data_IF_065950587639
#
_entry.id   IF_065950587639
#
_cell.length_a   1.000
_cell.length_b   1.000
_cell.length_c   1.000
_cell.angle_alpha   90.00
_cell.angle_beta   90.00
_cell.angle_gamma   90.00
#
_symmetry.space_group_name_H-M   'P 1'
#
loop_
_entity.id
_entity.type
_entity.pdbx_description
1 polymer ?
#
# COMPACT_ATOMS: atom_id res chain seq x y z
N UNK A 1 -26.45 0.91 7.09
CA UNK A 1 -25.95 0.04 5.57
C UNK A 1 -24.39 -0.35 5.86
N UNK A 2 -24.26 -1.43 4.54
CA UNK A 2 -22.44 -1.61 4.72
C UNK A 2 -21.68 -0.46 4.15
N UNK A 3 -20.77 -0.73 4.82
CA UNK A 3 -20.05 0.71 4.35
C UNK A 3 -18.71 0.12 3.43
N UNK A 4 -17.96 1.03 2.85
CA UNK A 4 -17.01 0.84 1.74
C UNK A 4 -15.62 1.77 2.15
N UNK A 5 -14.84 1.94 1.68
CA UNK A 5 -13.38 2.26 1.37
C UNK A 5 -13.44 2.99 -0.11
N UNK A 6 -13.06 4.19 -0.34
CA UNK A 6 -12.39 4.73 -1.59
C UNK A 6 -10.93 5.02 -1.47
N UNK A 7 -10.16 4.60 -2.03
CA UNK A 7 -8.67 5.10 -2.04
C UNK A 7 -8.69 6.27 -3.56
N UNK A 8 -8.14 7.61 -3.10
CA UNK A 8 -7.82 8.79 -4.46
C UNK A 8 -6.37 9.17 -4.20
N UNK A 9 -5.53 9.15 -4.73
CA UNK A 9 -4.14 9.39 -5.06
C UNK A 9 -4.32 10.06 -6.13
N UNK A 10 -2.94 11.52 -5.99
CA UNK A 10 -2.61 12.07 -6.94
C UNK A 10 -1.13 12.71 -6.83
N UNK A 11 -0.40 12.58 -8.12
CA UNK A 11 0.87 12.52 -8.36
C UNK A 11 1.56 13.88 -7.72
N UNK A 12 2.52 14.70 -6.85
CA UNK A 12 3.08 15.30 -6.36
C UNK A 12 3.25 16.15 -7.54
N UNK A 13 3.60 17.30 -8.14
CA UNK A 13 4.65 17.85 -8.89
C UNK A 13 4.47 17.07 -10.51
N UNK A 14 3.26 16.31 -10.47
CA UNK A 14 3.12 15.81 -12.12
C UNK A 14 3.73 16.67 -13.08
N UNK A 15 3.40 18.13 -13.14
CA UNK A 15 3.43 18.92 -13.98
C UNK A 15 4.95 19.70 -14.19
N UNK A 16 5.78 19.16 -13.15
CA UNK A 16 7.25 19.52 -13.68
C UNK A 16 7.87 18.58 -14.76
N UNK A 17 7.37 17.10 -14.25
CA UNK A 17 8.29 16.29 -15.58
C UNK A 17 8.23 16.53 -16.64
N UNK A 18 9.12 16.71 -17.50
CA UNK A 18 8.93 16.85 -18.81
C UNK A 18 7.82 15.53 -19.72
N UNK A 19 7.58 15.72 -20.72
CA UNK A 19 6.79 14.72 -21.29
C UNK A 19 6.93 13.37 -21.61
N UNK A 20 8.53 13.34 -21.96
CA UNK A 20 8.96 11.76 -22.09
C UNK A 20 8.69 11.19 -20.45
N UNK A 21 9.47 11.81 -19.39
CA UNK A 21 9.86 11.03 -18.31
C UNK A 21 8.22 10.85 -17.75
N UNK A 22 7.04 11.86 -18.08
CA UNK A 22 5.91 11.65 -17.64
C UNK A 22 5.07 10.76 -17.93
N UNK A 23 5.37 10.24 -19.53
CA UNK A 23 4.86 9.05 -20.00
C UNK A 23 5.67 7.80 -19.55
N UNK A 24 6.79 7.49 -18.94
CA UNK A 24 7.53 6.53 -18.77
C UNK A 24 6.98 6.39 -17.03
N UNK A 25 6.88 7.54 -16.27
CA UNK A 25 5.67 7.26 -14.86
C UNK A 25 4.67 6.71 -15.18
N UNK A 26 3.81 7.49 -16.05
CA UNK A 26 2.29 6.98 -16.20
C UNK A 26 2.55 5.17 -16.72
N UNK A 27 3.07 5.30 -17.42
CA UNK A 27 3.62 3.61 -17.67
C UNK A 27 3.92 2.54 -16.43
N UNK A 28 4.36 3.01 -15.54
CA UNK A 28 5.16 2.30 -14.76
C UNK A 28 3.88 2.30 -13.81
N UNK A 29 3.21 3.20 -13.29
CA UNK A 29 1.84 3.26 -12.38
C UNK A 29 0.73 2.52 -13.11
N UNK A 30 0.63 2.72 -14.82
CA UNK A 30 -0.22 1.41 -15.20
C UNK A 30 -0.34 0.37 -14.76
N UNK A 31 1.05 -0.29 -14.77
CA UNK A 31 1.16 -1.58 -14.71
C UNK A 31 1.53 -1.83 -13.34
N UNK A 32 1.62 -0.96 -12.25
CA UNK A 32 1.83 -0.58 -10.72
C UNK A 32 -0.03 -1.06 -10.29
N UNK A 33 -0.71 -0.68 -11.18
CA UNK A 33 -1.95 -0.54 -10.88
C UNK A 33 -2.74 -2.07 -11.19
N UNK A 34 -2.02 -2.37 -12.71
CA UNK A 34 -2.69 -3.68 -13.06
C UNK A 34 -2.21 -5.04 -12.00
N UNK A 35 -1.26 -4.61 -11.66
CA UNK A 35 -0.75 -6.02 -11.08
C UNK A 35 -1.82 -5.99 -9.27
N UNK A 36 -1.78 -4.71 -9.11
CA UNK A 36 -2.97 -4.71 -7.75
C UNK A 36 -3.75 -5.07 -7.62
N UNK A 37 -4.57 -4.46 -8.98
CA UNK A 37 -6.10 -5.25 -9.15
C UNK A 37 -6.52 -6.48 -9.05
N UNK A 38 -5.50 -7.15 -9.80
CA UNK A 38 -5.11 -8.76 -9.75
C UNK A 38 -4.93 -9.09 -7.56
N UNK A 39 -3.81 -8.59 -7.12
CA UNK A 39 -3.78 -8.85 -6.48
C UNK A 39 -5.18 -8.80 -5.48
N UNK A 40 -5.59 -7.64 -4.78
CA UNK A 40 -6.61 -7.30 -4.57
C UNK A 40 -7.95 -7.56 -4.98
N UNK A 41 -8.15 -8.58 -5.96
CA UNK A 41 -9.30 -8.79 -6.83
C UNK A 41 -10.67 -8.99 -5.47
N UNK A 42 -10.08 -9.45 -4.54
CA UNK A 42 -10.66 -10.39 -3.63
C UNK A 42 -11.64 -8.78 -2.65
N UNK A 43 -10.98 -8.10 -2.70
CA UNK A 43 -11.20 -7.13 -1.80
C UNK A 43 -11.45 -5.77 -2.73
N UNK A 44 -11.56 -5.76 -3.61
CA UNK A 44 -12.02 -4.75 -4.39
C UNK A 44 -13.24 -4.42 -5.41
N UNK A 45 -14.46 -3.32 -5.07
CA UNK A 45 -15.82 -3.52 -5.81
C UNK A 45 -15.79 -2.52 -6.90
N UNK A 46 -14.60 -1.89 -7.37
CA UNK A 46 -13.98 -0.97 -8.86
C UNK A 46 -13.46 -0.90 -8.33
N UNK A 47 -12.32 -2.08 -10.00
CA UNK A 47 -11.13 -1.46 -10.16
C UNK A 47 -9.94 0.03 -9.55
N UNK A 48 -9.16 0.20 -8.98
CA UNK A 48 -8.10 1.04 -9.75
C UNK A 48 -7.80 1.57 -11.06
N UNK A 49 -7.54 2.99 -11.01
CA UNK A 49 -7.67 2.96 -12.77
C UNK A 49 -7.34 4.86 -12.49
N UNK A 50 -6.97 5.48 -13.62
CA UNK A 50 -6.65 6.84 -13.88
C UNK A 50 -8.09 7.69 -14.08
N UNK A 51 -8.54 8.44 -12.99
CA UNK A 51 -9.93 9.38 -13.26
C UNK A 51 -8.97 10.50 -14.21
N UNK A 52 -9.60 11.31 -14.09
CA UNK A 52 -9.44 12.89 -14.85
C UNK A 52 -7.67 13.40 -14.06
N UNK A 53 -7.25 12.83 -15.40
CA UNK A 53 -5.84 13.62 -14.96
C UNK A 53 -4.65 12.87 -14.82
N UNK A 54 -3.97 13.22 -13.21
CA UNK A 54 -3.05 12.16 -13.18
C UNK A 54 -3.44 11.82 -11.93
N UNK A 55 -4.68 12.21 -11.43
CA UNK A 55 -5.89 11.19 -9.86
C UNK A 55 -5.58 9.49 -10.79
N UNK A 56 -5.44 9.28 -9.33
CA UNK A 56 -6.24 7.63 -9.57
C UNK A 56 -7.00 7.09 -8.39
N UNK A 57 -7.79 6.48 -8.90
CA UNK A 57 -9.00 6.08 -7.59
C UNK A 57 -9.19 4.87 -7.67
N UNK A 58 -9.89 4.27 -6.84
CA UNK A 58 -10.75 2.95 -6.86
C UNK A 58 -12.05 2.87 -5.23
N UNK A 59 -12.73 1.20 -5.54
CA UNK A 59 -13.34 0.96 -4.48
C UNK A 59 -12.80 -0.12 -3.86
N UNK A 60 -13.12 -0.35 -2.38
CA UNK A 60 -12.52 -1.31 -1.80
C UNK A 60 -13.62 -2.01 -0.77
N UNK A 61 -14.08 -2.60 -0.12
CA UNK A 61 -14.83 -3.35 0.84
C UNK A 61 -14.57 -2.72 2.17
N UNK A 62 -13.27 -2.82 2.23
CA UNK A 62 -13.21 -2.06 3.85
C UNK A 62 -11.43 -1.20 3.54
N UNK A 63 -11.69 -0.64 4.71
CA UNK A 63 -10.54 0.45 5.27
C UNK A 63 -8.67 0.11 5.44
N UNK A 64 -9.16 -0.97 6.16
CA UNK A 64 -7.79 -1.79 5.50
C UNK A 64 -7.48 -2.70 4.37
N UNK A 65 -8.06 -2.57 3.62
CA UNK A 65 -7.77 -3.25 1.70
C UNK A 65 -7.67 -1.99 1.45
N UNK A 66 -8.37 -1.11 1.30
CA UNK A 66 -7.75 0.21 0.87
C UNK A 66 -6.36 0.79 1.25
N UNK A 67 -5.80 0.80 2.11
CA UNK A 67 -4.78 1.18 3.18
C UNK A 67 -3.75 0.33 2.86
N UNK A 68 -3.81 -0.90 2.56
CA UNK A 68 -3.12 -2.12 2.12
C UNK A 68 -3.01 -1.64 0.83
N UNK A 69 -3.68 -1.48 0.17
CA UNK A 69 -3.48 -1.09 -1.61
C UNK A 69 -2.80 -0.01 -1.74
N UNK A 70 -2.92 1.17 -1.06
CA UNK A 70 -2.35 2.45 -0.98
C UNK A 70 -0.57 2.05 -1.04
N UNK A 71 -0.26 1.11 0.36
CA UNK A 71 0.45 1.06 0.84
C UNK A 71 2.22 0.22 -0.21
N UNK A 72 1.08 -0.73 -1.15
CA UNK A 72 2.10 -1.52 -1.71
C UNK A 72 2.27 -0.86 -3.02
N UNK A 73 1.25 0.05 -3.55
CA UNK A 73 1.11 1.05 -4.46
C UNK A 73 2.21 1.93 -4.26
N UNK A 74 2.56 2.53 -3.26
CA UNK A 74 3.68 3.60 -2.62
C UNK A 74 5.12 2.87 -2.95
N UNK A 75 5.45 1.99 -2.50
CA UNK A 75 6.46 1.01 -2.70
C UNK A 75 6.64 0.87 -4.39
N UNK A 76 5.78 0.32 -4.95
CA UNK A 76 5.71 0.24 -6.50
C UNK A 76 6.57 1.11 -7.60
N UNK A 77 5.79 2.44 -6.66
CA UNK A 77 6.04 3.43 -7.42
C UNK A 77 7.52 4.74 -6.89
N UNK A 78 8.06 3.78 -5.76
CA UNK A 78 9.06 4.95 -5.08
C UNK A 78 10.17 5.14 -5.98
N UNK A 79 10.50 6.33 -5.48
CA UNK A 79 10.56 7.15 -5.11
C UNK A 79 9.44 8.63 -5.34
N UNK A 80 8.39 8.34 -6.34
CA UNK A 80 7.50 9.35 -6.43
C UNK A 80 6.71 9.56 -5.45
N UNK A 81 6.84 10.91 -5.00
CA UNK A 81 5.60 11.40 -4.20
C UNK A 81 4.22 11.85 -4.54
N UNK A 82 3.28 11.27 -3.72
CA UNK A 82 1.91 10.96 -4.15
C UNK A 82 1.14 12.23 -3.05
N UNK A 83 -0.07 12.62 -2.85
CA UNK A 83 -1.05 12.88 -2.25
C UNK A 83 -2.09 11.92 -2.11
N UNK A 84 -2.58 11.64 -0.81
CA UNK A 84 -3.17 9.99 -0.74
C UNK A 84 -4.98 10.47 0.08
N UNK A 85 -5.90 10.16 -0.42
CA UNK A 85 -7.13 10.55 0.57
C UNK A 85 -7.66 9.07 0.79
N UNK A 86 -8.30 8.57 2.20
CA UNK A 86 -8.86 7.02 2.26
C UNK A 86 -10.31 7.44 2.63
N UNK A 87 -11.09 7.55 2.32
CA UNK A 87 -12.44 7.68 3.20
C UNK A 87 -13.30 6.43 3.38
N UNK A 88 -14.13 6.94 4.30
CA UNK A 88 -14.97 5.39 4.69
C UNK A 88 -16.47 5.79 4.92
N UNK A 89 -17.27 5.08 4.46
CA UNK A 89 -18.32 5.45 4.22
C UNK A 89 -19.50 4.47 3.53
N UNK A 90 -20.76 5.39 3.42
CA UNK A 90 -21.67 4.48 2.68
C UNK A 90 -21.04 4.98 0.97
N UNK A 91 -21.70 3.72 0.09
CA UNK A 91 -21.87 4.09 -1.55
C UNK A 91 -23.13 3.78 -1.89
N UNK A 92 -23.98 4.96 -2.37
CA UNK A 92 -25.39 5.23 -2.58
C UNK A 92 -25.37 5.48 -4.13
N UNK A 93 -24.67 5.96 -4.79
CA UNK A 93 -25.21 5.93 -5.84
C UNK A 93 -24.19 5.07 -6.62
N UNK A 94 -25.13 3.82 -7.16
CA UNK A 94 -24.43 2.55 -7.90
C UNK A 94 -24.93 2.87 -9.58
N UNK A 95 -23.75 3.15 -10.37
CA UNK A 95 -24.01 3.12 -11.91
C UNK A 95 -23.20 2.02 -12.10
N UNK A 96 -24.18 0.95 -12.36
CA UNK A 96 -24.14 -0.73 -12.71
C UNK A 96 -22.90 -0.04 -14.54
N UNK A 97 -22.04 -1.43 -14.10
CA UNK A 97 -21.14 -1.49 -15.55
C UNK A 97 -20.04 -0.36 -15.42
N UNK A 98 -20.29 0.89 -14.85
CA UNK A 98 -19.37 1.72 -14.98
C UNK A 98 -18.57 1.71 -14.44
N UNK A 99 -17.29 2.47 -14.19
CA UNK A 99 -15.98 2.74 -13.31
C UNK A 99 -15.93 3.53 -12.30
N UNK A 100 -15.24 3.45 -11.60
CA UNK A 100 -14.95 4.50 -9.89
C UNK A 100 -15.57 5.31 -9.66
N UNK A 101 -15.28 6.49 -10.89
CA UNK A 101 -15.60 7.80 -11.75
C UNK A 101 -17.04 8.14 -11.38
N UNK A 102 -17.69 7.25 -12.13
CA UNK A 102 -19.35 7.34 -11.93
C UNK A 102 -20.18 6.87 -10.59
N UNK A 103 -19.17 6.80 -9.75
CA UNK A 103 -19.98 6.29 -8.33
C UNK A 103 -20.13 7.39 -7.72
N UNK A 104 -21.12 7.19 -6.83
CA UNK A 104 -21.03 8.73 -5.77
C UNK A 104 -21.67 8.04 -4.27
N UNK A 105 -21.44 8.86 -2.91
CA UNK A 105 -21.33 8.98 -1.70
C UNK A 105 -20.64 9.38 -0.77
N UNK A 106 -21.22 9.46 0.36
CA UNK A 106 -20.50 9.48 1.24
C UNK A 106 -18.86 9.22 1.37
N UNK A 107 -18.65 7.85 1.28
CA UNK A 107 -17.37 7.36 1.24
C UNK A 107 -16.32 8.19 -0.02
N UNK A 108 -16.74 8.53 -0.96
CA UNK A 108 -16.36 9.42 -2.03
C UNK A 108 -15.90 10.94 -1.45
N UNK A 109 -17.27 11.35 -0.89
CA UNK A 109 -16.80 12.66 -0.54
C UNK A 109 -15.81 12.82 1.00
N UNK A 110 -15.81 11.83 1.64
CA UNK A 110 -14.98 11.94 2.65
C UNK A 110 -13.21 11.24 1.81
N UNK A 111 -13.30 10.54 1.11
CA UNK A 111 -11.96 10.27 0.41
C UNK A 111 -10.98 11.49 -0.31
N UNK A 112 -12.48 12.60 -0.98
CA UNK A 112 -12.28 13.82 -1.63
C UNK A 112 -11.60 14.88 -0.61
N UNK A 113 -11.89 15.00 0.68
CA UNK A 113 -11.93 15.60 1.68
C UNK A 113 -10.31 15.33 2.67
N UNK A 114 -10.35 13.99 2.64
CA UNK A 114 -9.06 13.42 2.83
C UNK A 114 -7.54 14.11 1.99
N UNK A 115 -8.32 13.50 0.64
CA UNK A 115 -6.96 13.81 0.03
C UNK A 115 -6.83 15.38 -0.45
N UNK A 116 -7.70 16.48 -0.42
CA UNK A 116 -7.87 17.73 -0.55
C UNK A 116 -6.77 18.26 0.75
N UNK A 117 -7.05 17.66 2.09
CA UNK A 117 -6.52 18.35 3.25
C UNK A 117 -4.89 17.69 2.85
N UNK A 118 -4.50 16.84 2.59
CA UNK A 118 -3.29 16.25 2.47
C UNK A 118 -2.58 16.95 1.45
N UNK A 119 -3.19 17.70 0.24
CA UNK A 119 -2.45 18.75 -0.18
C UNK A 119 -1.92 20.06 0.18
N UNK A 120 -2.94 20.45 0.82
CA UNK A 120 -2.66 21.64 1.89
C UNK A 120 -1.77 21.67 3.05
N UNK A 121 -1.67 20.38 3.70
CA UNK A 121 -0.89 20.04 4.55
C UNK A 121 0.75 19.78 4.43
N UNK A 122 1.56 20.11 4.80
CA UNK A 122 3.12 20.67 5.37
C UNK A 122 3.55 19.10 5.79
N UNK A 123 2.73 18.84 6.37
CA UNK A 123 3.29 17.22 7.31
C UNK A 123 2.58 16.24 6.76
N UNK A 124 1.39 15.92 6.60
CA UNK A 124 0.74 15.08 5.86
C UNK A 124 0.77 14.80 4.31
N UNK A 125 0.95 13.83 3.80
CA UNK A 125 0.73 13.52 2.35
C UNK A 125 0.19 12.50 2.60
N UNK A 126 -0.88 11.84 3.06
CA UNK A 126 -2.09 10.54 3.17
C UNK A 126 -2.79 10.93 4.48
N UNK A 127 -3.90 10.88 4.22
CA UNK A 127 -5.24 11.11 5.20
C UNK A 127 -5.97 10.22 4.88
N UNK A 128 -6.58 9.62 5.88
CA UNK A 128 -7.84 8.70 6.50
C UNK A 128 -8.96 9.58 7.27
N UNK A 129 -10.22 9.43 6.58
CA UNK A 129 -11.46 10.22 6.89
C UNK A 129 -12.93 9.34 6.74
N UNK A 130 -13.15 9.06 8.11
CA UNK A 130 -14.41 8.24 8.37
C UNK A 130 -15.54 9.25 9.31
N UNK A 131 -15.21 10.60 9.77
CA UNK A 131 -15.59 11.22 10.36
C UNK A 131 -15.63 10.55 11.85
N UNK A 132 -15.07 9.50 11.89
CA UNK A 132 -14.83 9.10 13.62
C UNK A 132 -14.12 9.83 14.32
N UNK A 133 -14.17 10.45 15.99
CA UNK A 133 -13.27 10.66 16.41
C UNK A 133 -11.48 9.69 16.22
N UNK A 134 -11.39 8.72 16.24
CA UNK A 134 -10.54 7.92 16.27
C UNK A 134 -9.53 7.99 15.14
N UNK A 135 -9.46 8.79 13.85
CA UNK A 135 -9.30 9.25 12.32
C UNK A 135 -7.97 9.68 12.77
N UNK A 136 -7.73 10.76 14.00
CA UNK A 136 -6.56 11.23 14.33
C UNK A 136 -6.07 10.59 14.92
N UNK A 137 -6.16 9.10 15.45
CA UNK A 137 -4.97 7.77 15.66
C UNK A 137 -4.42 7.68 14.96
N UNK A 138 -5.24 7.07 13.80
CA UNK A 138 -5.08 6.50 12.51
C UNK A 138 -4.22 7.42 11.53
N UNK A 139 -4.68 8.79 11.75
CA UNK A 139 -4.17 9.30 10.89
C UNK A 139 -2.50 9.73 11.22
N UNK A 140 -2.03 9.51 12.66
CA UNK A 140 -0.95 9.92 13.18
C UNK A 140 0.03 8.41 12.76
N UNK A 141 -1.01 7.88 13.55
CA UNK A 141 0.01 6.37 12.81
C UNK A 141 0.60 6.05 11.47
N UNK A 142 -0.49 6.28 10.11
CA UNK A 142 -0.09 6.52 8.92
C UNK A 142 0.79 7.50 8.69
N UNK A 143 0.84 8.70 9.08
CA UNK A 143 1.91 9.73 9.19
C UNK A 143 3.18 8.90 9.53
N UNK A 144 3.85 8.63 10.72
CA UNK A 144 4.78 7.74 11.15
C UNK A 144 5.31 6.95 10.21
N UNK A 145 4.25 6.06 9.86
CA UNK A 145 4.97 5.00 8.73
C UNK A 145 4.94 5.81 7.45
N UNK A 146 4.64 6.41 7.42
CA UNK A 146 4.43 7.31 5.53
C UNK A 146 6.08 8.16 5.47
N UNK A 147 6.60 8.69 7.07
CA UNK A 147 7.85 9.96 7.16
C UNK A 147 8.70 8.80 7.50
N UNK A 148 8.74 7.63 7.79
CA UNK A 148 9.81 6.13 8.06
C UNK A 148 9.78 6.13 6.34
N UNK A 149 8.75 5.47 5.76
CA UNK A 149 9.09 4.94 4.03
C UNK A 149 9.75 5.56 3.10
N UNK A 150 9.98 7.13 3.46
CA UNK A 150 10.06 8.50 3.04
C UNK A 150 11.94 8.85 3.05
N UNK A 151 12.20 7.92 4.14
CA UNK A 151 13.86 8.17 4.32
C UNK A 151 14.49 6.88 3.84
N UNK A 152 13.87 6.10 3.82
CA UNK A 152 14.62 4.67 2.67
C UNK A 152 15.17 5.19 1.48
N UNK A 153 16.13 4.64 1.06
CA UNK A 153 16.32 4.34 -0.08
C UNK A 153 16.02 3.42 -1.02
N UNK A 154 15.96 3.61 -2.37
CA UNK A 154 15.53 1.99 -3.41
C UNK A 154 15.75 0.69 -2.94
N UNK A 155 17.17 0.85 -2.36
CA UNK A 155 17.15 -0.91 -1.67
C UNK A 155 16.43 -1.29 -0.93
N UNK A 156 16.59 -0.49 0.30
CA UNK A 156 15.23 -0.83 1.07
C UNK A 156 14.39 -0.69 0.99
N UNK A 157 13.70 0.19 0.51
CA UNK A 157 12.41 -0.24 -0.13
C UNK A 157 11.94 -1.33 -1.24
N UNK A 158 12.81 -2.02 -2.03
CA UNK A 158 12.74 -3.27 -2.49
C UNK A 158 13.08 -4.13 -1.71
N UNK A 159 13.47 -4.36 -0.44
CA UNK A 159 13.52 -5.06 0.70
C UNK A 159 12.66 -5.14 1.04
N UNK A 160 11.73 -4.51 1.31
CA UNK A 160 10.36 -3.86 2.11
C UNK A 160 9.18 -4.82 0.99
N UNK A 161 9.10 -4.39 -0.39
CA UNK A 161 8.61 -5.40 -1.00
C UNK A 161 8.93 -6.56 -1.05
N UNK A 162 10.11 -7.40 -0.95
CA UNK A 162 10.33 -8.76 -0.61
C UNK A 162 9.67 -9.22 0.17
N UNK A 163 9.99 -8.44 1.42
CA UNK A 163 9.39 -8.68 3.06
C UNK A 163 7.49 -8.75 2.62
N UNK A 164 7.05 -8.14 2.01
CA UNK A 164 5.62 -8.35 1.39
C UNK A 164 5.23 -9.69 1.10
N UNK A 165 5.86 -9.97 0.04
CA UNK A 165 5.80 -11.18 -1.18
C UNK A 165 6.46 -12.13 -0.37
N UNK A 166 7.16 -12.54 0.74
CA UNK A 166 7.60 -13.42 1.49
C UNK A 166 6.85 -13.87 2.79
N UNK A 167 5.91 -12.73 3.30
CA UNK A 167 5.55 -12.46 4.70
C UNK A 167 4.09 -11.02 4.36
N UNK A 168 3.20 -11.70 3.36
CA UNK A 168 2.10 -10.86 2.99
C UNK A 168 1.61 -10.40 4.52
N UNK A 169 1.23 -8.84 5.07
CA UNK A 169 0.38 -7.98 6.27
C UNK A 169 -0.93 -8.01 5.50
N UNK A 170 -1.51 -9.55 5.41
CA UNK A 170 -3.17 -9.38 4.94
C UNK A 170 -3.14 -11.12 4.84
N UNK A 171 -4.93 -11.17 4.89
CA UNK A 171 -5.28 -12.38 4.80
C UNK A 171 -5.82 -12.60 3.21
N UNK A 172 -5.64 -14.09 3.18
CA UNK A 172 -6.52 -14.55 1.67
C UNK A 172 -7.54 -13.92 1.76
N UNK A 173 -8.25 -13.19 2.34
CA UNK A 173 -9.76 -12.75 1.91
C UNK A 173 -9.53 -11.06 1.26
N UNK A 174 -8.35 -11.21 1.49
CA UNK A 174 -7.93 -9.43 1.52
C UNK A 174 -7.33 -9.49 -0.02
N UNK A 175 -6.15 -10.44 -0.22
CA UNK A 175 -5.19 -10.25 -1.44
C UNK A 175 -5.02 -11.87 -1.79
N UNK A 176 -5.00 -11.69 -2.68
CA UNK A 176 -4.56 -13.09 -3.89
C UNK A 176 -3.18 -13.38 -3.78
N UNK A 177 -2.66 -14.65 -2.78
CA UNK A 177 -1.48 -14.21 -2.82
C UNK A 177 -0.67 -15.17 -4.22
N UNK A 178 -1.08 -15.92 -4.89
CA UNK A 178 -0.78 -16.45 -6.11
C UNK A 178 -0.07 -14.97 -7.18
N UNK A 179 -0.95 -14.51 -7.03
CA UNK A 179 -0.68 -13.07 -7.63
C UNK A 179 0.72 -11.81 -7.06
N UNK A 180 0.84 -12.38 -5.35
CA UNK A 180 1.84 -11.12 -4.95
C UNK A 180 3.53 -11.33 -5.94
N UNK A 181 3.86 -12.68 -6.16
CA UNK A 181 4.96 -12.99 -7.41
C UNK A 181 5.03 -11.38 -8.32
N UNK A 182 3.71 -11.62 -8.74
CA UNK A 182 3.63 -10.33 -10.15
C UNK A 182 4.80 -9.32 -9.58
N UNK A 183 4.52 -8.58 -8.22
CA UNK A 183 5.18 -7.34 -7.70
C UNK A 183 7.05 -7.69 -7.71
N UNK A 184 7.44 -8.78 -7.87
CA UNK A 184 8.62 -9.24 -8.31
C UNK A 184 9.12 -8.85 -9.87
N UNK A 185 8.08 -7.93 -10.84
CA UNK A 185 8.54 -7.23 -11.92
C UNK A 185 9.34 -6.13 -11.82
N UNK A 186 8.51 -5.38 -10.42
CA UNK A 186 9.33 -3.80 -10.14
C UNK A 186 10.36 -3.94 -9.05
N UNK A 187 10.60 -5.41 -8.63
CA UNK A 187 11.98 -6.06 -7.53
C UNK A 187 13.22 -5.99 -8.38
N UNK A 188 13.85 -4.89 -9.20
CA UNK A 188 15.60 -5.09 -9.94
C UNK A 188 16.26 -4.78 -9.35
N UNK A 189 17.43 -5.64 -8.72
CA UNK A 189 18.81 -5.50 -7.94
C UNK A 189 20.15 -5.14 -9.36
N UNK A 190 20.81 -4.08 -9.00
CA UNK A 190 21.61 -4.15 -10.30
C UNK A 190 22.77 -5.58 -10.48
N UNK A 191 23.06 -6.28 -9.37
CA UNK A 191 23.53 -7.69 -9.29
C UNK A 191 22.43 -8.50 -9.90
N UNK A 192 21.29 -8.96 -9.84
CA UNK A 192 20.08 -10.04 -10.20
C UNK A 192 19.32 -9.57 -10.74
N UNK A 193 19.11 -9.88 -12.29
CA UNK A 193 17.97 -9.19 -13.19
C UNK A 193 16.95 -10.85 -12.80
N UNK A 194 15.85 -10.50 -13.12
CA UNK A 194 14.63 -11.45 -13.12
C UNK A 194 15.10 -12.52 -11.97
N UNK A 195 14.32 -12.24 -10.65
CA UNK A 195 14.51 -13.15 -9.78
C UNK A 195 13.44 -13.56 -9.76
N UNK A 196 13.35 -15.54 -9.61
CA UNK A 196 12.20 -16.50 -9.84
C UNK A 196 12.61 -16.46 -8.01
N UNK A 197 11.25 -16.17 -8.06
CA UNK A 197 10.71 -16.92 -6.48
C UNK A 197 9.59 -18.46 -6.69
N UNK A 198 10.78 -19.16 -6.49
CA UNK A 198 9.88 -21.16 -5.86
C UNK A 198 9.55 -20.88 -4.90
N UNK A 199 8.19 -19.81 -4.92
CA UNK A 199 7.60 -19.95 -3.39
C UNK A 199 6.71 -20.73 -3.53
N UNK A 200 7.17 -21.85 -2.30
CA UNK A 200 5.37 -22.45 -2.01
C UNK A 200 5.03 -21.36 -0.67
N UNK A 201 4.29 -20.57 -1.47
CA UNK A 201 3.52 -19.69 -0.24
C UNK A 201 2.84 -21.11 0.93
N UNK A 202 3.36 -20.75 2.07
CA UNK A 202 3.14 -21.25 3.16
C UNK A 202 1.57 -20.86 3.06
N UNK A 203 1.09 -21.83 3.65
CA UNK A 203 -0.49 -21.05 4.24
C UNK A 203 0.11 -20.43 5.43
N UNK A 204 -0.37 -18.94 5.36
CA UNK A 204 0.51 -17.98 6.06
C UNK A 204 -0.93 -18.37 7.23
N UNK A 205 -1.38 -18.77 8.03
CA UNK A 205 -2.53 -19.05 9.08
C UNK A 205 -1.94 -17.20 9.46
N UNK A 206 -3.21 -16.22 8.84
CA UNK A 206 -3.25 -15.10 9.41
C UNK A 206 -3.57 -14.67 11.00
N UNK A 207 -2.92 -15.41 12.03
CA UNK A 207 -2.55 -15.56 13.38
C UNK A 207 -2.51 -14.22 13.78
N UNK A 208 -3.42 -12.99 13.50
CA UNK A 208 -3.38 -11.41 14.11
C UNK A 208 -4.41 -12.27 15.14
N UNK A 209 -4.36 -13.76 15.60
CA UNK A 209 -5.03 -13.86 16.88
C UNK A 209 -4.76 -14.07 18.00
N UNK A 210 -3.67 -13.77 18.53
CA UNK A 210 -3.22 -13.27 20.00
C UNK A 210 -3.21 -12.02 20.38
N UNK A 211 -4.31 -11.80 20.74
CA UNK A 211 -4.29 -10.18 21.77
C UNK A 211 -3.02 -10.61 22.50
N UNK A 212 -2.21 -9.01 22.20
CA UNK A 212 -1.20 -9.38 22.99
C UNK A 212 -1.09 -7.36 23.57
N UNK A 213 -0.40 -7.29 24.54
CA UNK A 213 -0.29 -5.82 24.83
C UNK A 213 0.34 -4.79 24.15
N UNK A 214 1.21 -5.35 23.70
CA UNK A 214 2.09 -4.80 21.99
C UNK A 214 2.39 -5.41 20.79
N UNK A 215 2.37 -4.28 19.73
CA UNK A 215 2.93 -4.67 18.23
C UNK A 215 4.05 -5.86 17.77
N UNK A 216 3.99 -6.72 17.57
CA UNK A 216 6.12 -7.33 16.98
C UNK A 216 5.51 -8.42 16.07
N UNK A 217 4.11 -8.41 15.51
CA UNK A 217 4.04 -8.93 14.26
C UNK A 217 4.82 -9.05 13.25
N UNK A 218 5.06 -8.08 12.90
CA UNK A 218 5.58 -7.38 12.01
C UNK A 218 6.95 -7.80 11.43
N UNK A 219 8.00 -8.43 12.45
CA UNK A 219 9.22 -8.47 12.98
C UNK A 219 8.89 -10.13 12.47
N UNK A 220 9.62 -10.91 11.42
CA UNK A 220 9.64 -12.38 10.59
C UNK A 220 10.70 -13.47 10.41
N UNK A 221 10.92 -13.88 11.93
CA UNK A 221 12.19 -14.87 12.09
C UNK A 221 12.57 -15.65 10.48
N UNK A 222 13.73 -15.40 10.36
CA UNK A 222 14.35 -16.08 8.76
C UNK A 222 13.79 -14.85 7.69
N UNK A 223 13.24 -13.63 7.78
CA UNK A 223 13.43 -13.40 6.51
C UNK A 223 14.70 -12.93 5.76
N UNK A 224 15.62 -11.98 6.99
CA UNK A 224 17.01 -11.80 6.59
C UNK A 224 17.61 -13.10 5.44
N UNK A 225 17.48 -14.24 5.95
CA UNK A 225 18.43 -15.57 5.62
C UNK A 225 17.51 -15.77 4.37
N UNK A 226 15.97 -15.60 4.15
CA UNK A 226 15.66 -15.83 2.83
C UNK A 226 15.91 -15.03 2.20
N UNK A 227 15.81 -13.72 2.41
CA UNK A 227 16.38 -12.74 1.40
C UNK A 227 17.55 -12.69 1.02
N UNK A 228 18.76 -12.97 1.92
CA UNK A 228 20.07 -13.28 1.45
C UNK A 228 20.70 -14.23 0.25
N UNK A 229 19.58 -15.24 0.67
CA UNK A 229 19.61 -16.97 -0.37
C UNK A 229 18.94 -15.82 -1.74
N UNK A 230 18.20 -15.57 -1.88
CA UNK A 230 17.43 -14.97 -2.82
C UNK A 230 18.65 -14.00 -3.73
N UNK A 231 19.26 -12.89 -2.85
CA UNK A 231 20.22 -12.26 -3.26
C UNK A 231 21.15 -12.22 -3.79
N UNK A 232 21.92 -13.54 -3.13
CA UNK A 232 23.04 -14.01 -3.28
C UNK A 232 24.15 -13.07 -2.15
N UNK A 233 23.91 -12.23 -0.99
CA UNK A 233 24.08 -12.10 -0.65
C UNK A 233 24.54 -12.05 1.13
N UNK A 234 24.90 -11.40 2.08
CA UNK A 234 25.44 -11.77 2.95
C UNK A 234 24.31 -11.76 3.77
N UNK A 235 23.72 -12.44 4.72
CA UNK A 235 22.87 -12.23 5.60
C UNK A 235 22.81 -11.15 6.63
N UNK A 236 23.96 -10.96 7.06
CA UNK A 236 24.53 -9.20 7.75
C UNK A 236 24.55 -8.42 7.09
N UNK A 237 24.45 -8.31 6.10
CA UNK A 237 24.46 -7.01 4.85
C UNK A 237 22.79 -6.57 4.96
N UNK A 238 22.07 -7.72 4.76
CA UNK A 238 20.48 -7.74 5.10
C UNK A 238 19.73 -7.38 5.99
N UNK A 239 20.67 -7.87 6.68
CA UNK A 239 20.16 -7.81 8.84
C UNK A 239 20.43 -6.02 8.96
N UNK A 240 21.53 -6.00 8.14
CA UNK A 240 21.78 -4.41 8.86
C UNK A 240 21.11 -3.52 7.68
N UNK A 241 20.89 -3.76 6.72
CA UNK A 241 19.80 -2.70 5.80
C UNK A 241 18.46 -2.70 6.00
N UNK A 242 17.75 -3.66 6.26
CA UNK A 242 16.73 -4.18 7.41
C UNK A 242 16.32 -3.56 7.92
N UNK A 243 17.22 -2.98 9.22
CA UNK A 243 17.53 -2.14 10.23
C UNK A 243 17.33 -1.00 10.32
N UNK A 244 18.62 -0.26 9.11
CA UNK A 244 18.31 0.86 9.08
C UNK A 244 17.10 1.28 8.02
N UNK A 245 16.64 0.55 7.60
CA UNK A 245 15.01 0.69 6.63
C UNK A 245 14.18 0.65 7.49
N UNK A 246 14.45 0.78 8.87
CA UNK A 246 12.91 0.64 10.00
C UNK A 246 11.81 -0.33 9.18
N UNK A 247 12.22 -1.43 8.94
CA UNK A 247 11.46 -2.45 7.74
C UNK A 247 10.54 -3.09 8.72
N UNK A 248 10.89 -3.49 10.15
CA UNK A 248 10.11 -4.57 10.75
C UNK A 248 9.16 -2.96 11.54
N UNK A 249 9.74 -2.04 11.67
CA UNK A 249 9.17 -1.22 12.69
C UNK A 249 8.08 -0.87 11.66
N UNK A 250 8.22 -0.05 10.33
CA UNK A 250 7.07 -0.19 9.42
C UNK A 250 6.10 -0.58 9.15
N UNK A 251 6.07 -2.48 9.14
CA UNK A 251 5.55 -3.83 9.24
C UNK A 251 4.40 -3.51 10.83
N UNK A 252 5.12 -3.47 11.52
CA UNK A 252 4.34 -3.02 12.80
C UNK A 252 3.52 -1.75 12.83
N UNK A 253 4.17 -0.27 12.52
CA UNK A 253 3.12 0.24 12.37
C UNK A 253 1.51 -0.02 11.18
N UNK A 254 2.13 -0.33 10.32
CA UNK A 254 1.05 -0.94 9.17
C UNK A 254 0.34 -1.99 9.82
N UNK A 255 0.53 -2.82 11.05
CA UNK A 255 -0.42 -3.82 11.65
C UNK A 255 -1.57 -2.62 12.78
N UNK A 256 -0.42 -1.98 13.40
CA UNK A 256 -1.54 -0.90 14.19
C UNK A 256 -2.67 0.10 13.75
N UNK A 257 -2.05 0.48 11.93
CA UNK A 257 -2.97 0.91 11.27
C UNK A 257 -4.15 0.12 10.89
N UNK A 258 -3.97 -1.08 10.38
CA UNK A 258 -5.11 -1.76 10.58
C UNK A 258 -5.67 -2.29 11.59
N UNK A 259 -5.25 -2.30 12.96
CA UNK A 259 -5.98 -2.86 14.21
C UNK A 259 -6.45 -0.95 14.39
N UNK A 260 -6.63 -0.46 13.80
CA UNK A 260 -7.22 0.88 14.72
C UNK A 260 -8.12 1.34 13.76
N UNK A 261 -8.14 0.52 12.38
CA UNK A 261 -9.30 1.15 11.25
C UNK A 261 -10.04 -0.50 11.70
N UNK A 262 -10.09 -1.24 12.19
CA UNK A 262 -11.37 -2.34 12.77
C UNK A 262 -12.45 -1.35 13.52
N UNK A 263 -11.96 -0.71 14.30
CA UNK A 263 -12.67 0.03 15.14
C UNK A 263 -13.19 1.07 14.73
N UNK A 264 -13.43 1.35 13.81
CA UNK A 264 -14.03 2.74 13.00
C UNK A 264 -15.78 2.57 12.28
#
# INVERSE_FOLDING_TARGET
MKKYSVLMVDLKNSRLYDIQDRNNIQNSILSGINILNKIFKNSIEKEVEFSAGDEIQGLFISSQSAYLYYRLFSMLIFPIQIHTGIGFGTWDIRVENESSTAQDGTVYHNARKAIDEAKKSLEYSTLFYSKNKNDIIINSLINAATLLAFKQSEYQNKLMLLAEILYPIASEDIIDYKNLKEILKFVQFEKKENLILDIDYPVISTQLEKESFYITEGKKRGLSTQISKLLGVSRQSVEKSIKIGDIYELRNLTIAVLKAMDNV
#
